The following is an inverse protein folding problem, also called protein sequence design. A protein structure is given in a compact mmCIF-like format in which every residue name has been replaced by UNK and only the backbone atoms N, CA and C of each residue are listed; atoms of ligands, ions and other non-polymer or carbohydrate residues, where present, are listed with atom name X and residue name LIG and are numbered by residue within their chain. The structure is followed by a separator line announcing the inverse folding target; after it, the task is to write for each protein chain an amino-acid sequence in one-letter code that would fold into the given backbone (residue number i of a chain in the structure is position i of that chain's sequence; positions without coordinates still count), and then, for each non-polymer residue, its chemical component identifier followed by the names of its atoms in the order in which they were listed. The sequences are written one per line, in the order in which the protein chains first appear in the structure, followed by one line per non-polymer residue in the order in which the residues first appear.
data_IF_817727154586
#
_entry.id   IF_817727154586
#
_cell.length_a   1.000
_cell.length_b   1.000
_cell.length_c   1.000
_cell.angle_alpha   90.00
_cell.angle_beta   90.00
_cell.angle_gamma   90.00
#
_symmetry.space_group_name_H-M   'P 1'
#
loop_
_entity.id
_entity.type
_entity.pdbx_description
1 polymer ?
#
# COMPACT_ATOMS: atom_id res chain seq x y z
N UNK A 1 -3.93 -5.43 19.06
CA UNK A 1 -5.01 -3.73 18.92
C UNK A 1 -4.92 -3.12 18.23
N UNK A 2 -3.94 -2.42 18.23
CA UNK A 2 -3.72 -0.89 17.37
C UNK A 2 -3.74 -1.64 15.12
N UNK A 3 -3.34 -2.37 14.95
CA UNK A 3 -3.35 -2.62 13.64
C UNK A 3 -4.80 -3.39 13.20
N UNK A 4 -5.15 -4.13 14.39
CA UNK A 4 -6.82 -4.29 14.26
C UNK A 4 -7.87 -3.15 14.36
N UNK A 5 -7.79 -1.93 15.02
CA UNK A 5 -8.41 -0.80 14.75
C UNK A 5 -7.87 -0.05 13.88
N UNK A 6 -7.01 -0.11 13.03
CA UNK A 6 -6.31 0.27 11.98
C UNK A 6 -7.42 -0.17 10.55
N UNK A 7 -7.59 -1.52 10.35
CA UNK A 7 -8.45 -2.35 9.74
C UNK A 7 -9.99 -2.34 10.26
N UNK A 8 -10.03 -2.22 11.03
CA UNK A 8 -11.69 -1.80 11.28
C UNK A 8 -11.96 -0.79 10.75
N UNK A 9 -11.05 0.19 10.86
CA UNK A 9 -11.07 1.54 10.33
C UNK A 9 -11.50 2.14 9.03
N UNK A 10 -9.85 1.42 8.44
CA UNK A 10 -10.26 0.98 6.52
C UNK A 10 -11.16 0.68 5.99
N UNK A 11 -11.88 -0.50 7.06
CA UNK A 11 -12.80 -1.55 6.31
C UNK A 11 -14.20 -0.67 6.81
N UNK A 12 -14.42 0.10 7.51
CA UNK A 12 -15.55 1.16 7.67
C UNK A 12 -15.10 2.51 6.83
N UNK A 13 -14.51 2.90 6.23
CA UNK A 13 -14.01 3.80 5.42
C UNK A 13 -14.91 3.40 4.17
N UNK A 14 -14.06 2.46 3.77
CA UNK A 14 -14.41 1.64 2.31
C UNK A 14 -16.24 1.02 2.19
N UNK A 15 -16.53 0.30 3.37
CA UNK A 15 -18.23 0.33 3.21
C UNK A 15 -18.99 1.31 3.77
N UNK A 16 -18.78 2.26 3.68
CA UNK A 16 -19.05 3.67 3.92
C UNK A 16 -19.01 4.58 2.50
N UNK A 17 -18.48 3.68 1.29
CA UNK A 17 -18.35 4.59 0.03
C UNK A 17 -18.85 3.78 -0.79
N UNK A 18 -19.86 4.70 -1.34
CA UNK A 18 -20.62 4.01 -2.66
C UNK A 18 -19.92 3.57 -3.55
N UNK A 19 -18.53 3.81 -3.65
CA UNK A 19 -17.65 3.77 -4.95
C UNK A 19 -16.85 2.38 -4.68
N UNK A 20 -17.18 1.95 -3.43
CA UNK A 20 -16.59 0.38 -2.87
C UNK A 20 -17.30 -0.70 -3.50
N UNK A 21 -18.51 -0.10 -2.97
CA UNK A 21 -19.93 -1.32 -3.59
C UNK A 21 -19.89 -1.31 -5.15
N UNK A 22 -19.10 -0.93 -5.81
CA UNK A 22 -19.51 -0.22 -7.12
C UNK A 22 -18.06 -1.42 -7.87
N UNK A 23 -16.74 -0.85 -7.37
CA UNK A 23 -16.15 -2.00 -7.24
C UNK A 23 -16.09 -3.73 -7.41
N UNK A 24 -17.15 -3.93 -6.56
CA UNK A 24 -17.01 -5.15 -5.66
C UNK A 24 -18.10 -5.72 -7.12
N UNK A 25 -18.86 -4.59 -7.63
CA UNK A 25 -19.95 -5.10 -8.89
C UNK A 25 -21.35 -6.01 -8.18
N UNK A 26 -21.29 -5.41 -6.64
CA UNK A 26 -22.90 -5.40 -6.14
C UNK A 26 -23.46 -4.03 -5.92
N UNK A 27 -23.20 -3.31 -6.51
CA UNK A 27 -23.97 -1.78 -6.54
C UNK A 27 -25.42 -2.60 -7.83
N UNK A 28 -25.76 -3.15 -8.72
CA UNK A 28 -26.59 -3.43 -9.39
C UNK A 28 -27.85 -4.16 -8.07
N UNK A 29 -27.46 -4.92 -7.71
CA UNK A 29 -27.46 -5.72 -6.44
C UNK A 29 -28.25 -4.72 -5.32
N UNK A 30 -27.55 -3.66 -5.13
CA UNK A 30 -27.93 -2.91 -3.69
C UNK A 30 -28.37 -1.49 -4.57
N UNK A 31 -28.81 -1.53 -5.78
CA UNK A 31 -29.23 -0.30 -6.48
C UNK A 31 -29.04 0.84 -6.24
N UNK A 32 -27.60 0.62 -6.06
CA UNK A 32 -26.95 2.32 -5.46
C UNK A 32 -26.32 2.62 -7.02
N UNK A 33 -26.45 3.96 -7.37
CA UNK A 33 -25.91 4.35 -8.33
C UNK A 33 -24.19 4.94 -7.85
N UNK A 34 -23.35 4.03 -8.11
CA UNK A 34 -22.23 4.54 -8.03
C UNK A 34 -21.50 4.34 -9.51
N UNK A 35 -20.64 5.34 -9.83
CA UNK A 35 -20.50 5.13 -10.82
C UNK A 35 -18.69 4.83 -11.12
N UNK A 36 -18.44 3.53 -11.47
CA UNK A 36 -16.40 2.99 -11.33
C UNK A 36 -16.08 3.99 -11.84
N UNK A 37 -15.24 4.81 -11.11
CA UNK A 37 -14.06 5.31 -11.96
C UNK A 37 -13.05 4.20 -13.07
N UNK A 38 -13.37 4.24 -14.37
CA UNK A 38 -12.53 3.52 -15.24
C UNK A 38 -11.14 3.39 -14.94
N UNK A 39 -10.47 2.20 -14.42
CA UNK A 39 -9.08 1.80 -14.26
C UNK A 39 -8.77 1.91 -13.12
N UNK A 40 -9.19 2.22 -11.77
CA UNK A 40 -9.16 2.04 -10.37
C UNK A 40 -8.82 1.16 -9.78
N UNK A 41 -7.69 0.70 -9.48
CA UNK A 41 -7.59 -0.94 -8.57
C UNK A 41 -7.86 -0.71 -7.27
N UNK A 42 -8.40 -1.85 -6.73
CA UNK A 42 -9.16 -1.89 -4.84
C UNK A 42 -8.36 -1.12 -4.00
N UNK A 43 -6.66 -1.49 -4.07
CA UNK A 43 -5.89 -1.28 -3.81
C UNK A 43 -5.94 0.40 -3.32
N UNK A 44 -5.51 0.97 -4.75
CA UNK A 44 -5.22 1.98 -5.05
C UNK A 44 -7.15 2.99 -4.57
N UNK A 45 -8.02 2.59 -4.34
CA UNK A 45 -9.31 2.63 -4.09
C UNK A 45 -9.05 2.45 -2.43
N UNK A 46 -8.58 1.56 -1.99
CA UNK A 46 -8.71 1.73 -0.16
C UNK A 46 -7.87 2.69 0.21
N UNK A 47 -6.48 3.24 -0.11
CA UNK A 47 -5.64 4.07 -0.05
C UNK A 47 -6.59 5.36 -0.07
N UNK A 48 -6.49 5.92 -1.08
CA UNK A 48 -7.65 7.08 -1.32
C UNK A 48 -9.38 7.08 -0.24
N UNK A 49 -10.01 6.22 0.19
CA UNK A 49 -10.86 6.24 0.58
C UNK A 49 -10.18 6.50 2.32
N UNK A 50 -9.48 5.72 2.75
CA UNK A 50 -8.76 6.34 3.93
C UNK A 50 -7.96 7.24 4.02
N UNK A 51 -7.40 8.02 2.62
CA UNK A 51 -6.75 9.57 2.86
C UNK A 51 -8.01 10.36 2.63
N UNK A 52 -9.00 10.33 2.00
CA UNK A 52 -10.00 11.19 1.94
C UNK A 52 -10.73 11.20 3.46
N UNK A 53 -10.71 10.26 4.15
CA UNK A 53 -11.95 9.80 5.49
C UNK A 53 -11.25 10.22 6.76
N UNK A 54 -9.71 9.94 6.66
CA UNK A 54 -8.91 9.89 7.56
C UNK A 54 -7.18 10.78 7.67
N UNK A 55 -6.95 11.31 6.24
CA UNK A 55 -6.24 12.03 6.45
C UNK A 55 -4.84 11.39 6.44
N UNK A 56 -3.89 12.54 6.23
CA UNK A 56 -2.11 11.62 5.74
C UNK A 56 -1.54 10.67 7.35
N UNK A 57 -1.71 11.14 8.40
CA UNK A 57 -1.98 10.24 9.62
C UNK A 57 -2.46 8.84 9.82
N UNK A 58 -3.99 8.26 9.44
CA UNK A 58 -4.48 7.23 8.82
C UNK A 58 -3.92 6.39 8.09
N UNK A 59 -3.35 7.25 6.65
CA UNK A 59 -3.06 6.48 5.53
C UNK A 59 -1.19 6.14 6.08
N UNK A 60 -0.62 7.21 6.70
CA UNK A 60 0.31 6.40 7.60
C UNK A 60 0.15 5.32 8.24
N UNK A 61 -0.38 5.21 9.30
CA UNK A 61 -0.91 4.20 10.19
C UNK A 61 -1.20 2.82 9.47
N UNK A 62 -2.35 2.83 8.39
CA UNK A 62 -2.59 1.52 8.12
C UNK A 62 -1.54 1.22 7.14
N UNK A 63 -1.01 2.31 5.96
CA UNK A 63 0.01 1.31 4.84
C UNK A 63 1.32 1.55 5.63
N UNK A 64 1.44 1.96 6.46
CA UNK A 64 3.38 1.79 7.55
C UNK A 64 3.12 1.11 8.62
N UNK A 65 2.28 1.69 9.30
CA UNK A 65 2.23 0.45 10.59
C UNK A 65 1.45 -0.87 11.10
N UNK A 66 0.20 -0.59 10.46
CA UNK A 66 -0.31 -1.95 10.65
C UNK A 66 -0.20 -3.08 9.76
N UNK A 67 -0.09 -2.81 8.59
CA UNK A 67 0.51 -3.64 8.00
C UNK A 67 1.74 -4.30 8.74
N UNK A 68 2.62 -4.25 9.78
CA UNK A 68 3.75 -5.36 10.03
C UNK A 68 3.17 -6.34 10.77
N UNK A 69 3.31 -7.43 10.16
CA UNK A 69 2.74 -8.82 11.73
C UNK A 69 3.46 -9.04 12.58
N UNK A 70 2.78 -9.44 13.62
CA UNK A 70 3.65 -9.72 14.73
C UNK A 70 4.87 -11.00 14.04
N UNK A 71 4.67 -11.67 13.45
CA UNK A 71 5.34 -13.16 12.93
C UNK A 71 5.76 -12.56 11.23
N UNK A 72 7.14 -11.91 10.68
CA UNK A 72 6.84 -11.83 9.31
C UNK A 72 7.67 -12.85 8.79
N UNK A 73 6.79 -13.71 7.85
CA UNK A 73 7.19 -14.81 7.34
C UNK A 73 7.93 -14.65 6.02
N UNK A 74 8.69 -15.15 5.51
CA UNK A 74 9.79 -15.39 3.80
C UNK A 74 8.18 -14.76 3.39
N UNK A 75 7.62 -15.60 2.70
CA UNK A 75 6.01 -15.61 2.09
C UNK A 75 5.43 -14.27 2.28
N UNK A 76 5.48 -13.77 3.32
CA UNK A 76 5.14 -12.61 3.40
C UNK A 76 5.55 -11.64 2.70
N UNK A 77 6.75 -11.48 3.12
CA UNK A 77 8.19 -10.42 2.27
C UNK A 77 7.90 -10.71 0.89
N UNK A 78 7.41 -11.02 0.09
CA UNK A 78 7.45 -11.82 -1.23
C UNK A 78 6.35 -11.71 -1.67
N UNK A 79 5.40 -11.81 -1.28
CA UNK A 79 3.70 -11.71 -1.73
C UNK A 79 4.00 -9.98 -1.61
N UNK A 80 4.31 -9.57 -0.66
CA UNK A 80 4.05 -7.88 -0.56
C UNK A 80 5.27 -7.26 -1.98
N UNK A 81 6.43 -7.85 -1.79
CA UNK A 81 8.02 -7.26 -2.57
C UNK A 81 6.37 -7.54 -4.11
N UNK A 82 6.60 -8.93 -4.35
CA UNK A 82 5.43 -8.72 -6.11
C UNK A 82 3.85 -7.93 -5.70
N UNK A 83 3.56 -7.95 -4.69
CA UNK A 83 2.38 -6.89 -5.17
C UNK A 83 2.67 -5.21 -5.23
N UNK A 84 3.97 -5.06 -5.08
CA UNK A 84 4.75 -3.92 -4.43
C UNK A 84 4.84 -3.65 -5.56
N UNK A 85 5.67 -4.43 -6.68
CA UNK A 85 6.02 -4.55 -7.77
C UNK A 85 4.74 -4.30 -9.18
N UNK A 86 3.88 -5.53 -8.70
CA UNK A 86 2.82 -5.17 -9.61
C UNK A 86 1.84 -3.90 -9.55
N UNK A 87 1.48 -3.02 -8.61
CA UNK A 87 1.10 -1.90 -8.46
C UNK A 87 1.61 -0.74 -9.19
N UNK A 88 3.33 -1.17 -9.05
CA UNK A 88 3.94 -0.14 -9.59
C UNK A 88 4.15 -0.08 -11.48
N UNK A 89 4.10 -1.33 -12.11
CA UNK A 89 4.48 -1.63 -12.99
C UNK A 89 2.65 -1.83 -13.74
N UNK A 90 2.14 -2.08 -13.66
CA UNK A 90 0.50 -2.39 -13.73
C UNK A 90 -0.49 -1.70 -13.78
N UNK A 91 -0.18 -0.66 -12.68
CA UNK A 91 -1.46 0.44 -11.88
C UNK A 91 -1.23 1.43 -12.05
N UNK A 92 -1.67 2.24 -13.31
CA UNK A 92 -1.35 3.91 -13.60
C UNK A 92 -2.30 4.85 -12.58
N UNK A 93 -3.45 4.37 -12.39
CA UNK A 93 -3.85 4.83 -11.16
C UNK A 93 -3.04 4.70 -9.89
N UNK A 94 -2.47 3.89 -9.65
CA UNK A 94 -1.80 3.30 -8.24
C UNK A 94 -0.95 4.82 -8.48
N UNK A 95 0.10 4.98 -9.66
CA UNK A 95 1.32 5.45 -9.69
C UNK A 95 1.04 7.30 -10.00
N UNK A 96 -0.25 7.62 -10.24
CA UNK A 96 -0.77 8.73 -10.37
C UNK A 96 -1.21 9.29 -9.67
N UNK A 97 -1.90 8.59 -8.19
CA UNK A 97 -2.22 8.62 -6.69
C UNK A 97 -0.79 8.98 -5.88
N UNK A 98 0.13 7.81 -6.07
CA UNK A 98 1.23 7.90 -5.29
C UNK A 98 1.97 9.14 -5.68
N UNK A 99 1.99 9.85 -6.75
CA UNK A 99 2.60 11.01 -6.89
C UNK A 99 1.86 12.24 -6.09
N UNK A 100 0.53 12.34 -6.04
CA UNK A 100 -0.04 13.45 -4.96
C UNK A 100 0.21 13.33 -3.72
N UNK A 101 0.66 12.14 -3.01
CA UNK A 101 0.66 11.90 -1.78
C UNK A 101 2.73 11.37 -1.21
N UNK A 102 3.43 12.13 -2.76
CA UNK A 102 4.63 11.55 -2.57
C UNK A 102 5.40 11.55 -0.68
N UNK A 103 5.06 12.58 -0.36
CA UNK A 103 5.94 12.97 0.75
C UNK A 103 5.39 12.09 1.90
N UNK A 104 4.04 12.06 1.81
CA UNK A 104 3.58 10.76 2.94
C UNK A 104 3.88 8.93 2.54
N UNK A 105 3.88 8.97 1.38
CA UNK A 105 4.55 7.74 0.66
C UNK A 105 6.52 7.39 1.32
N UNK A 106 6.95 8.54 0.99
CA UNK A 106 8.44 7.98 1.82
C UNK A 106 8.47 8.40 3.13
N UNK A 107 7.36 9.38 3.49
CA UNK A 107 7.43 8.81 5.28
C UNK A 107 7.23 7.59 5.77
N UNK A 108 6.10 7.03 4.82
CA UNK A 108 5.62 5.26 5.19
C UNK A 108 7.07 4.51 4.89
N UNK A 109 7.97 4.65 4.19
CA UNK A 109 9.05 4.19 3.85
C UNK A 109 9.98 4.28 4.88
N UNK A 110 10.46 5.67 5.33
CA UNK A 110 10.95 5.62 6.48
C UNK A 110 10.51 5.70 7.60
N UNK A 111 9.54 5.21 8.07
CA UNK A 111 8.85 4.70 8.82
C UNK A 111 9.21 3.23 9.25
N UNK A 112 8.55 2.30 8.01
CA UNK A 112 8.66 1.05 7.87
C UNK A 112 10.61 1.11 8.23
N UNK A 113 11.64 1.34 7.64
CA UNK A 113 12.92 1.19 7.77
C UNK A 113 13.22 1.08 9.25
N UNK A 114 12.90 2.29 9.89
CA UNK A 114 13.22 2.53 11.11
C UNK A 114 12.42 1.25 11.94
N UNK A 115 11.79 0.76 11.65
CA UNK A 115 11.34 -0.04 13.04
C UNK A 115 11.49 -1.32 12.58
N UNK A 116 12.02 -1.99 10.77
CA UNK A 116 13.08 -2.82 10.74
C UNK A 116 14.22 -2.92 11.33
N UNK A 117 14.85 -1.52 11.24
CA UNK A 117 16.14 -1.30 11.98
C UNK A 117 16.14 -1.42 13.17
N UNK A 118 15.55 -0.68 14.03
CA UNK A 118 14.93 -0.78 15.39
C UNK A 118 15.10 -2.54 16.20
N UNK A 119 13.97 -3.48 15.45
CA UNK A 119 13.75 -4.25 15.45
C UNK A 119 15.23 -5.84 14.98
N UNK A 120 16.13 -5.22 13.92
CA UNK A 120 16.85 -5.75 13.80
C UNK A 120 18.21 -5.40 15.07
N UNK A 121 18.35 -4.51 14.82
CA UNK A 121 19.21 -3.68 16.58
C UNK A 121 18.95 -4.55 17.97
N UNK A 122 17.68 -5.09 17.95
CA UNK A 122 17.46 -5.57 19.39
C UNK A 122 17.25 -7.32 19.11
N UNK A 123 17.75 -7.99 17.89
CA UNK A 123 17.73 -9.04 17.61
C UNK A 123 19.57 -9.27 17.60
N UNK A 124 20.21 -8.17 17.35
CA UNK A 124 21.71 -8.07 17.61
C UNK A 124 21.89 -8.69 16.30
N UNK A 125 21.51 -8.77 15.03
CA UNK A 125 21.66 -8.77 13.91
C UNK A 125 22.34 -8.09 13.11
N UNK A 126 23.33 -7.86 12.36
CA UNK A 126 23.94 -7.13 11.85
C UNK A 126 23.02 -6.27 10.26
N UNK A 127 22.76 -4.92 10.90
CA UNK A 127 21.98 -4.21 9.77
C UNK A 127 22.40 -4.22 8.32
N UNK A 128 23.70 -4.35 8.03
CA UNK A 128 24.24 -3.94 6.61
C UNK A 128 23.99 -4.81 5.38
N UNK A 129 23.33 -6.32 5.65
CA UNK A 129 22.83 -7.23 4.85
C UNK A 129 21.30 -6.83 4.19
N UNK A 130 20.74 -6.38 5.35
CA UNK A 130 19.33 -6.02 5.20
C UNK A 130 18.95 -4.38 4.48
N UNK A 131 19.92 -3.81 4.80
CA UNK A 131 20.23 -2.28 4.01
C UNK A 131 20.52 -2.52 2.57
N UNK A 132 21.57 -3.58 2.44
CA UNK A 132 21.74 -3.62 0.94
C UNK A 132 20.68 -4.62 -0.39
N UNK A 133 19.95 -4.73 0.58
CA UNK A 133 18.46 -5.96 0.19
C UNK A 133 17.82 -4.94 0.21
N UNK A 134 17.18 -3.77 0.96
CA UNK A 134 16.12 -2.92 1.01
C UNK A 134 16.54 -1.73 -0.18
N UNK A 135 17.61 -1.41 0.32
CA UNK A 135 17.93 -0.60 -1.80
C UNK A 135 17.94 -1.51 -2.63
N UNK A 136 18.43 -2.69 -2.27
CA UNK A 136 18.40 -3.48 -4.13
C UNK A 136 16.88 -3.75 -4.92
N UNK A 137 16.02 -3.90 -3.68
CA UNK A 137 14.01 -3.77 -3.70
C UNK A 137 13.98 -1.97 -3.71
N UNK A 138 14.01 -1.45 -3.66
CA UNK A 138 13.92 -0.09 -3.95
C UNK A 138 14.17 0.27 -5.41
N UNK A 139 15.47 0.19 -5.41
CA UNK A 139 15.89 -0.09 -6.89
C UNK A 139 15.23 -0.33 -8.31
N UNK A 140 14.44 -1.93 -7.71
CA UNK A 140 13.28 -2.54 -8.67
C UNK A 140 12.54 -2.28 -8.54
N UNK A 141 11.61 -1.53 -7.77
CA UNK A 141 10.59 -0.70 -7.37
C UNK A 141 10.43 0.23 -8.28
N UNK A 142 11.70 1.36 -7.95
CA UNK A 142 11.70 2.34 -8.70
C UNK A 142 12.42 2.24 -10.03
N UNK A 143 12.88 1.54 -10.45
CA UNK A 143 12.88 0.61 -12.02
C UNK A 143 11.41 0.59 -12.77
N UNK A 144 10.60 -0.34 -11.77
CA UNK A 144 9.20 -0.62 -12.45
C UNK A 144 8.49 0.24 -12.50
N UNK A 145 8.53 1.09 -11.65
CA UNK A 145 7.61 2.24 -11.48
C UNK A 145 7.89 3.39 -12.72
N UNK A 146 9.31 3.67 -13.60
CA UNK A 146 9.91 4.46 -14.60
C UNK A 146 9.77 3.41 -16.06
N UNK A 147 9.72 2.37 -15.32
CA UNK A 147 9.35 1.62 -17.02
C UNK A 147 8.27 1.53 -18.07
N UNK A 148 8.61 1.69 -19.59
CA UNK A 148 7.96 1.75 -20.30
C UNK A 148 6.94 0.47 -20.33
N UNK A 149 5.85 0.04 -19.69
CA UNK A 149 5.32 -0.66 -19.75
C UNK A 149 4.19 -0.89 -20.82
N UNK A 150 3.58 -0.15 -21.83
CA UNK A 150 2.85 0.18 -22.79
C UNK A 150 3.81 -0.71 -23.88
N UNK A 151 4.99 -1.07 -23.95
CA UNK A 151 5.77 -1.27 -25.35
C UNK A 151 6.17 -2.99 -24.92
N UNK A 152 5.72 -3.33 -23.75
CA UNK A 152 5.91 -4.65 -23.33
C UNK A 152 4.65 -5.74 -23.44
N UNK A 153 3.69 -5.44 -23.57
CA UNK A 153 2.38 -6.27 -24.06
C UNK A 153 1.79 -5.99 -25.13
#
# INVERSE_FOLDING_TARGET
WLSTWCLLFAVACLVSNAKTWALLGVSPALRWRGAVPAGLDAITWLGQAVWQRGGPVAFLLITGVSILPQELTLGDCIVRGVAAFYLRAMSPSFRDWVKQIESYHLLTWIIRAGLLSCTLSSLGIQNMGVLIGAAGLMAVLHWAENADWGTLI
#
